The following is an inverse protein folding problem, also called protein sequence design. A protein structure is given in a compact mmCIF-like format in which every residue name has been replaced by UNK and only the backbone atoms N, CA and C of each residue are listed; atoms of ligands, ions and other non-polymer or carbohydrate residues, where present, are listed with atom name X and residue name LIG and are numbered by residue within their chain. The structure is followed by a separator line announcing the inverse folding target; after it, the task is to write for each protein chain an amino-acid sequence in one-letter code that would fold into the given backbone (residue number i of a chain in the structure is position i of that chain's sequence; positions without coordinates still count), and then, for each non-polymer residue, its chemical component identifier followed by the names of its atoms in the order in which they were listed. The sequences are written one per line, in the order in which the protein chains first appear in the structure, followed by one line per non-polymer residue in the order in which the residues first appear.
data_IF_869825044358
#
_entry.id   IF_869825044358
#
_cell.length_a   1.000
_cell.length_b   1.000
_cell.length_c   1.000
_cell.angle_alpha   90.00
_cell.angle_beta   90.00
_cell.angle_gamma   90.00
#
_symmetry.space_group_name_H-M   'P 1'
#
loop_
_entity.id
_entity.type
_entity.pdbx_description
1 polymer ?
#
# COMPACT_ATOMS: atom_id res chain seq x y z
N UNK A 1 23.14 2.80 52.42
CA UNK A 1 21.66 3.41 51.50
C UNK A 1 21.68 2.75 49.64
N UNK A 2 20.64 1.44 50.04
CA UNK A 2 20.93 1.39 48.86
C UNK A 2 19.82 2.07 47.82
N UNK A 3 19.74 2.70 46.56
CA UNK A 3 18.93 3.47 45.96
C UNK A 3 18.16 2.44 45.69
N UNK A 4 16.79 2.72 46.41
CA UNK A 4 15.31 2.35 45.77
C UNK A 4 14.99 2.18 44.40
N UNK A 5 15.91 1.92 43.33
CA UNK A 5 15.45 1.62 42.09
C UNK A 5 14.29 1.16 41.37
N UNK A 6 13.56 1.28 41.88
CA UNK A 6 12.22 0.50 41.14
C UNK A 6 11.57 1.93 40.39
N UNK A 7 12.33 1.96 39.10
CA UNK A 7 11.91 2.75 37.69
C UNK A 7 11.26 1.75 37.00
N UNK A 8 10.12 1.56 37.33
CA UNK A 8 9.09 0.96 36.16
C UNK A 8 9.80 1.44 34.77
N UNK A 9 10.36 0.77 33.99
CA UNK A 9 10.50 1.06 32.10
C UNK A 9 9.37 0.43 31.84
N UNK A 10 9.10 1.86 31.70
CA UNK A 10 7.86 1.99 30.34
C UNK A 10 8.11 1.70 29.00
N UNK A 11 7.42 0.24 28.86
CA UNK A 11 7.92 -0.20 27.36
C UNK A 11 6.89 0.25 26.20
N UNK A 12 6.73 0.91 24.78
CA UNK A 12 5.15 1.09 24.28
C UNK A 12 4.38 0.12 23.74
N UNK A 13 4.92 -1.02 24.01
CA UNK A 13 3.94 -2.17 23.49
C UNK A 13 3.24 -2.76 24.80
N UNK A 14 3.81 -2.01 26.00
CA UNK A 14 3.14 -2.06 26.72
C UNK A 14 1.62 -1.42 27.33
N UNK A 15 1.78 -0.48 26.36
CA UNK A 15 -0.02 0.26 26.37
C UNK A 15 -0.97 -0.72 25.07
N UNK A 16 -2.22 -0.28 25.76
CA UNK A 16 -3.18 -0.58 25.44
C UNK A 16 -3.05 -0.87 23.55
N UNK A 17 -3.49 -1.48 22.77
CA UNK A 17 -3.54 -1.17 21.16
C UNK A 17 -4.34 -0.17 20.63
N UNK A 18 -4.91 0.35 21.50
CA UNK A 18 -6.40 1.40 20.81
C UNK A 18 -5.19 2.72 20.80
N UNK A 19 -4.86 2.39 21.71
CA UNK A 19 -3.02 4.08 22.56
C UNK A 19 -2.25 3.97 21.64
N UNK A 20 -1.67 2.77 21.10
CA UNK A 20 -0.74 3.00 19.42
C UNK A 20 -1.34 3.35 18.77
N UNK A 21 -2.67 2.61 17.93
CA UNK A 21 -3.28 3.17 17.22
C UNK A 21 -3.16 4.57 17.04
N UNK A 22 -3.65 5.11 18.09
CA UNK A 22 -3.40 6.88 18.35
C UNK A 22 -2.19 7.48 18.07
N UNK A 23 -1.16 6.68 18.42
CA UNK A 23 0.32 7.20 17.95
C UNK A 23 0.39 6.89 16.49
N UNK A 24 0.25 5.82 16.08
CA UNK A 24 0.67 5.15 14.51
C UNK A 24 0.13 6.08 13.66
N UNK A 25 -1.33 7.21 14.35
CA UNK A 25 -2.01 7.88 13.20
C UNK A 25 -1.47 8.99 11.96
N UNK A 26 -1.86 7.77 10.62
CA UNK A 26 -0.74 7.82 9.74
C UNK A 26 -1.55 9.05 9.16
N UNK A 27 -1.16 9.98 8.90
CA UNK A 27 -1.51 11.42 8.16
C UNK A 27 -1.12 11.03 6.54
N UNK A 28 -2.43 11.69 6.03
CA UNK A 28 -3.18 10.94 4.93
C UNK A 28 -1.57 11.03 3.63
N UNK A 29 -1.16 9.91 3.00
CA UNK A 29 -0.54 9.28 2.43
C UNK A 29 1.02 9.24 2.60
N UNK A 30 1.38 9.40 4.28
CA UNK A 30 2.62 9.89 4.90
C UNK A 30 2.34 7.96 5.48
N UNK A 31 3.60 7.06 5.26
CA UNK A 31 3.80 6.36 5.98
C UNK A 31 4.28 6.57 7.23
N UNK A 32 3.82 6.32 8.56
CA UNK A 32 4.22 6.72 9.80
C UNK A 32 5.88 6.14 10.37
N UNK A 33 6.52 7.07 10.35
CA UNK A 33 8.23 6.99 10.79
C UNK A 33 7.98 6.25 11.76
N UNK A 34 7.12 5.68 13.02
CA UNK A 34 6.98 4.71 13.63
C UNK A 34 7.65 2.87 13.32
N UNK A 35 7.04 2.65 11.59
CA UNK A 35 6.94 1.52 11.10
C UNK A 35 8.76 1.32 10.78
N UNK A 36 9.75 2.41 11.35
CA UNK A 36 11.22 2.14 11.04
C UNK A 36 11.72 1.67 11.68
N UNK A 37 11.03 2.09 13.37
CA UNK A 37 11.59 1.54 14.57
C UNK A 37 12.31 0.33 14.67
N UNK A 38 11.22 -0.41 15.02
CA UNK A 38 11.46 -1.88 15.03
C UNK A 38 10.30 -2.70 14.31
N UNK A 39 10.73 -3.72 13.92
CA UNK A 39 9.57 -5.23 13.33
C UNK A 39 8.17 -5.55 14.03
N UNK A 40 7.95 -5.13 14.75
CA UNK A 40 6.35 -5.52 15.89
C UNK A 40 5.82 -3.92 15.09
N UNK A 41 6.51 -3.02 15.68
CA UNK A 41 6.00 -1.03 15.04
C UNK A 41 5.48 -1.47 13.63
N UNK A 42 6.68 -2.13 12.97
CA UNK A 42 6.35 -2.16 11.31
C UNK A 42 5.31 -2.67 11.22
N UNK A 43 4.87 -4.11 11.34
CA UNK A 43 3.91 -5.08 11.34
C UNK A 43 2.30 -4.23 11.85
N UNK A 44 2.63 -3.80 12.79
CA UNK A 44 1.58 -3.04 13.28
C UNK A 44 0.39 -1.26 12.66
N UNK A 45 1.72 -0.54 12.33
CA UNK A 45 2.03 0.52 11.64
C UNK A 45 1.47 0.56 10.52
N UNK A 46 2.08 -0.43 9.20
CA UNK A 46 2.16 -0.83 7.88
C UNK A 46 0.56 -1.15 7.99
N UNK A 47 -0.25 -2.22 8.83
CA UNK A 47 -1.20 -2.86 8.60
C UNK A 47 -2.41 -1.40 8.64
N UNK A 48 -2.13 -0.54 10.01
CA UNK A 48 -2.90 0.40 9.76
C UNK A 48 -2.93 1.64 8.45
N UNK A 49 -1.70 1.92 8.33
CA UNK A 49 -1.58 2.99 7.18
C UNK A 49 -1.59 2.34 5.75
N UNK A 50 -1.95 1.01 5.33
CA UNK A 50 -2.28 0.26 4.21
C UNK A 50 -4.09 0.29 3.82
N UNK A 51 -4.28 0.22 5.52
CA UNK A 51 -5.85 0.05 5.94
C UNK A 51 -6.62 1.07 5.78
N UNK A 52 -5.97 2.30 6.24
CA UNK A 52 -7.04 3.85 6.34
C UNK A 52 -6.47 4.28 5.20
N UNK A 53 -5.38 4.62 4.27
CA UNK A 53 -5.13 5.44 3.38
C UNK A 53 -6.04 4.72 1.97
N UNK A 54 -6.22 5.78 1.51
CA UNK A 54 -6.66 6.19 -0.10
C UNK A 54 -5.61 6.36 -0.96
N UNK A 55 -5.70 5.24 -2.32
CA UNK A 55 -3.95 4.95 -2.89
C UNK A 55 -4.42 6.06 -4.57
N UNK A 56 -3.74 6.52 -5.12
CA UNK A 56 -3.86 7.20 -6.09
C UNK A 56 -2.85 6.17 -7.57
N UNK A 57 -2.80 5.95 -8.59
CA UNK A 57 -1.71 5.66 -9.34
C UNK A 57 -1.87 6.11 -10.47
N UNK A 58 -1.29 6.74 -11.58
CA UNK A 58 -1.06 6.65 -13.11
C UNK A 58 0.15 5.58 -13.78
N UNK A 59 -0.84 4.80 -15.30
CA UNK A 59 -0.53 4.20 -15.90
C UNK A 59 1.15 4.69 -16.41
N UNK A 60 1.24 5.56 -16.42
CA UNK A 60 1.67 6.29 -17.39
C UNK A 60 3.16 6.63 -16.87
N UNK A 61 3.83 6.28 -15.67
CA UNK A 61 5.07 6.00 -15.21
C UNK A 61 6.07 4.97 -15.43
N UNK A 62 6.15 4.75 -16.45
CA UNK A 62 7.72 3.40 -16.96
C UNK A 62 8.81 4.70 -17.08
N UNK A 63 9.49 4.20 -15.89
CA UNK A 63 10.50 5.02 -16.00
C UNK A 63 12.20 4.86 -16.84
N UNK A 64 11.74 3.49 -17.48
CA UNK A 64 12.73 2.73 -18.38
C UNK A 64 11.72 2.03 -19.52
N UNK A 65 12.39 2.48 -20.14
CA UNK A 65 11.87 1.38 -21.31
C UNK A 65 12.19 0.19 -21.41
N UNK A 66 13.40 -0.45 -20.84
CA UNK A 66 13.47 -1.67 -20.35
C UNK A 66 13.13 -2.47 -19.16
N UNK A 67 12.02 -1.48 -18.25
CA UNK A 67 11.36 -2.34 -17.28
C UNK A 67 9.81 -2.40 -17.55
N UNK A 68 9.94 -3.08 -17.75
CA UNK A 68 8.07 -3.22 -18.39
C UNK A 68 6.90 -2.92 -17.14
N UNK A 69 7.45 -3.03 -15.98
CA UNK A 69 6.90 -2.64 -14.97
C UNK A 69 6.12 -1.37 -14.84
N UNK A 70 5.02 -1.04 -14.47
CA UNK A 70 4.63 0.26 -13.80
C UNK A 70 5.01 0.26 -12.52
N UNK A 71 5.64 1.57 -12.00
CA UNK A 71 5.68 2.14 -11.22
C UNK A 71 4.81 1.50 -9.25
N UNK A 72 3.63 1.37 -10.22
CA UNK A 72 2.24 0.57 -9.27
C UNK A 72 2.83 -0.95 -9.07
N UNK A 73 3.22 -1.64 -10.05
CA UNK A 73 3.24 -3.14 -9.90
C UNK A 73 4.77 -3.38 -8.97
N UNK A 74 5.69 -2.57 -9.08
CA UNK A 74 6.81 -2.56 -8.23
C UNK A 74 6.85 -2.21 -7.23
N UNK A 75 5.87 -1.40 -6.75
CA UNK A 75 5.45 -0.94 -5.34
C UNK A 75 4.41 -2.17 -4.36
N UNK A 76 3.70 -2.70 -5.55
CA UNK A 76 2.92 -3.44 -4.95
C UNK A 76 3.77 -4.83 -4.70
N UNK A 77 4.52 -4.90 -5.63
CA UNK A 77 5.85 -6.43 -5.26
C UNK A 77 6.69 -6.45 -4.04
N UNK A 78 6.65 -4.92 -3.81
CA UNK A 78 7.87 -4.14 -3.04
C UNK A 78 7.11 -4.54 -1.29
N UNK A 79 5.70 -3.89 -0.97
CA UNK A 79 5.32 -3.91 -0.23
C UNK A 79 4.91 -5.31 0.64
N UNK A 80 4.99 -6.78 -0.59
CA UNK A 80 4.77 -8.00 0.17
C UNK A 80 3.05 -7.92 -0.09
N UNK A 81 2.72 -9.36 -0.20
CA UNK A 81 1.20 -9.94 -0.01
C UNK A 81 0.89 -9.82 1.27
N UNK A 82 0.91 -9.58 2.33
CA UNK A 82 0.96 -8.98 3.59
C UNK A 82 -0.13 -7.65 4.03
N UNK A 83 0.80 -6.60 2.96
CA UNK A 83 0.36 -5.19 2.74
C UNK A 83 -0.55 -5.49 1.67
N UNK A 84 -0.46 -5.98 0.56
CA UNK A 84 -1.76 -5.79 0.10
C UNK A 84 -2.86 -6.57 0.66
N UNK A 85 -3.08 -7.37 0.97
CA UNK A 85 -4.36 -7.78 2.18
C UNK A 85 -4.80 -6.67 2.93
N UNK A 86 -4.16 -5.91 3.41
CA UNK A 86 -4.59 -4.87 3.89
C UNK A 86 -5.16 -3.29 3.31
N UNK A 87 -4.87 -3.72 1.80
CA UNK A 87 -5.60 -2.67 1.21
C UNK A 87 -7.22 -2.67 0.95
N UNK A 88 -7.73 -1.73 2.33
CA UNK A 88 -9.53 -2.09 1.83
C UNK A 88 -10.07 -0.92 0.96
N UNK A 89 -9.52 0.07 1.20
CA UNK A 89 -10.06 0.98 -0.36
C UNK A 89 -9.40 0.56 -1.27
N UNK A 90 -10.24 0.62 -2.39
CA UNK A 90 -9.30 0.17 -3.91
C UNK A 90 -8.82 1.20 -4.44
N UNK A 91 -7.48 0.79 -4.77
CA UNK A 91 -6.36 1.91 -5.84
C UNK A 91 -6.91 2.21 -7.17
N UNK A 92 -7.01 4.26 -6.98
CA UNK A 92 -7.52 4.44 -7.84
C UNK A 92 -6.64 4.49 -9.45
N UNK A 93 -6.76 3.76 -10.31
CA UNK A 93 -5.69 4.06 -11.61
C UNK A 93 -6.28 4.79 -12.49
N UNK A 94 -5.41 6.21 -13.40
CA UNK A 94 -5.99 6.71 -14.11
C UNK A 94 -4.62 6.86 -15.29
N UNK A 95 -5.17 7.05 -16.53
CA UNK A 95 -3.95 7.48 -17.52
C UNK A 95 -3.92 9.42 -17.86
N UNK A 96 -3.05 10.06 -17.80
CA UNK A 96 -3.40 10.83 -17.47
C UNK A 96 -3.04 11.79 -19.25
N UNK A 97 -3.46 11.16 -19.91
CA UNK A 97 -3.50 11.65 -21.49
C UNK A 97 -4.53 12.18 -22.05
N UNK A 98 -4.60 13.19 -22.16
CA UNK A 98 -5.60 13.70 -23.54
C UNK A 98 -5.90 13.21 -24.53
N UNK A 99 -7.28 11.92 -25.25
CA UNK A 99 -6.87 11.40 -26.59
C UNK A 99 -6.00 11.92 -27.39
N UNK A 100 -4.75 12.17 -27.55
CA UNK A 100 -4.30 12.32 -29.09
C UNK A 100 -3.59 11.37 -29.50
N UNK A 101 -3.46 11.52 -30.69
CA UNK A 101 -3.46 10.13 -31.76
C UNK A 101 -1.57 10.06 -31.25
N UNK A 102 -1.57 8.82 -30.97
CA UNK A 102 -0.12 8.18 -30.79
C UNK A 102 0.38 7.70 -29.19
N UNK A 103 -1.18 7.56 -28.23
CA UNK A 103 0.04 7.91 -26.64
C UNK A 103 0.24 6.57 -26.14
N UNK A 104 1.53 6.32 -26.28
CA UNK A 104 2.14 4.87 -25.40
C UNK A 104 1.64 4.72 -23.78
N UNK A 105 0.01 5.60 -23.70
CA UNK A 105 0.09 4.83 -22.27
C UNK A 105 -0.73 3.84 -22.02
N UNK A 106 -1.79 4.21 -23.47
CA UNK A 106 -2.50 2.92 -23.66
C UNK A 106 -2.17 1.40 -23.96
N UNK A 107 -1.11 1.19 -24.67
CA UNK A 107 -0.07 -0.26 -24.97
C UNK A 107 0.11 -0.25 -23.10
N UNK A 108 0.78 0.19 -22.38
CA UNK A 108 0.83 0.04 -20.78
C UNK A 108 -0.65 -0.89 -19.74
N UNK A 109 -1.80 -0.18 -20.57
CA UNK A 109 -3.01 -0.83 -19.58
C UNK A 109 -2.74 -1.94 -19.59
N UNK A 110 -2.90 -2.69 -20.97
CA UNK A 110 -2.88 -4.26 -20.85
C UNK A 110 -1.98 -4.80 -19.99
N UNK A 111 -0.75 -4.90 -20.09
CA UNK A 111 0.30 -5.30 -19.99
C UNK A 111 0.39 -5.09 -18.46
N UNK A 112 0.27 -3.53 -17.52
CA UNK A 112 -0.14 -3.59 -16.29
C UNK A 112 -1.22 -4.26 -15.57
N UNK A 113 -2.57 -4.52 -16.53
CA UNK A 113 -3.20 -5.24 -16.08
C UNK A 113 -3.35 -6.91 -15.46
N UNK A 114 -2.12 -7.46 -16.64
CA UNK A 114 -1.98 -8.22 -16.65
C UNK A 114 -1.09 -8.70 -14.93
N UNK A 115 0.34 -7.81 -15.32
CA UNK A 115 0.62 -7.86 -13.94
C UNK A 115 0.17 -7.96 -12.36
N UNK A 116 -0.95 -6.94 -12.55
CA UNK A 116 -1.39 -6.44 -11.58
C UNK A 116 -2.80 -8.01 -11.15
N UNK A 117 -3.06 -8.86 -12.00
CA UNK A 117 -3.89 -9.74 -11.96
C UNK A 117 -3.29 -11.01 -10.97
N UNK A 118 -2.03 -11.04 -11.88
CA UNK A 118 -0.73 -11.92 -11.22
C UNK A 118 -0.23 -11.87 -9.81
N UNK A 119 -0.77 -10.22 -9.51
CA UNK A 119 -0.34 -9.85 -7.83
C UNK A 119 -1.68 -10.49 -6.84
N UNK A 120 -2.73 -10.69 -7.85
CA UNK A 120 -4.10 -11.23 -7.12
C UNK A 120 -5.09 -10.24 -7.07
N UNK A 121 -4.66 -9.21 -7.57
CA UNK A 121 -5.64 -8.18 -8.00
C UNK A 121 -6.91 -8.45 -8.80
N UNK A 122 -7.87 -7.59 -8.35
CA UNK A 122 -9.34 -7.64 -9.45
C UNK A 122 -9.25 -6.06 -9.52
N UNK A 123 -9.68 -6.08 -10.61
CA UNK A 123 -9.35 -4.75 -12.12
C UNK A 123 -10.86 -4.64 -12.48
N UNK A 124 -11.58 -3.43 -12.07
CA UNK A 124 -12.82 -2.93 -12.38
C UNK A 124 -12.75 -1.90 -13.27
N UNK A 125 -12.90 -1.60 -14.43
CA UNK A 125 -12.81 -0.65 -15.41
C UNK A 125 -13.70 0.62 -15.02
N UNK A 126 -14.26 1.67 -14.72
CA UNK A 126 -14.78 2.39 -14.42
C UNK A 126 -15.30 3.18 -15.51
N UNK A 127 -14.48 3.78 -16.51
CA UNK A 127 -14.52 4.60 -17.15
C UNK A 127 -13.12 4.40 -18.25
N UNK A 128 -13.13 4.79 -19.15
CA UNK A 128 -12.23 4.97 -20.46
C UNK A 128 -10.83 5.60 -19.57
N UNK A 129 -9.66 4.52 -19.74
CA UNK A 129 -8.34 5.14 -18.80
C UNK A 129 -8.47 5.08 -17.32
N UNK A 130 -9.36 4.97 -16.78
CA UNK A 130 -9.80 4.32 -15.47
C UNK A 130 -9.51 3.32 -14.62
N UNK A 131 -9.71 2.93 -13.81
CA UNK A 131 -9.52 1.59 -13.02
C UNK A 131 -9.51 2.07 -11.89
N UNK A 132 -10.22 0.87 -11.05
CA UNK A 132 -10.35 0.13 -9.52
C UNK A 132 -9.39 -0.74 -9.56
N UNK A 133 -8.22 -1.06 -8.58
CA UNK A 133 -7.50 -1.92 -8.45
C UNK A 133 -7.69 -2.64 -6.56
N UNK A 134 -8.48 -3.82 -6.67
CA UNK A 134 -8.41 -4.28 -5.18
C UNK A 134 -7.70 -5.53 -5.15
N UNK A 135 -7.92 -5.81 -3.82
CA UNK A 135 -7.02 -7.27 -3.22
C UNK A 135 -8.18 -8.28 -2.39
N UNK A 136 -8.77 -8.79 -2.94
CA UNK A 136 -9.61 -9.71 -1.92
C UNK A 136 -9.10 -10.43 -0.98
N UNK A 137 -9.89 -10.35 0.17
CA UNK A 137 -8.95 -11.08 1.14
C UNK A 137 -9.24 -12.76 0.81
N UNK A 138 -8.52 -13.25 0.40
CA UNK A 138 -8.68 -14.83 0.41
C UNK A 138 -8.88 -14.88 2.01
N UNK A 139 -10.37 -15.66 1.69
CA UNK A 139 -10.69 -16.44 3.18
C UNK A 139 -10.27 -17.98 2.95
N UNK A 140 -9.19 -17.57 4.27
CA UNK A 140 -8.19 -19.11 4.47
C UNK A 140 -9.91 -20.34 4.60
N UNK A 141 -9.72 -21.02 3.91
CA UNK A 141 -10.75 -22.18 4.52
C UNK A 141 -10.32 -22.39 5.64
N UNK A 142 -11.04 -22.61 6.66
CA UNK A 142 -10.75 -23.43 7.93
C UNK A 142 -11.09 -24.79 7.46
#
# INVERSE_FOLDING_TARGET
MAPDSNTSVFRFFDLPPELRLRIYNPDEGVQPNIAEVCQEARVEALKLYYRCNKFEACYCRVHNEDDDRSMLVRWLEAIGPDNRRNLRQPIEIFAMSEPGEGDPCMEGEGRACEKLTALGAVIEKIQDGMHKVTFPIQSSSQ
#
